data_IF_889588020923
#
_entry.id   IF_889588020923
#
_cell.length_a   1.000
_cell.length_b   1.000
_cell.length_c   1.000
_cell.angle_alpha   90.00
_cell.angle_beta   90.00
_cell.angle_gamma   90.00
#
_symmetry.space_group_name_H-M   'P 1'
#
loop_
_entity.id
_entity.type
_entity.pdbx_description
1 polymer ?
#
# COMPACT_ATOMS: atom_id res chain seq x y z
N UNK A 1 -19.44 -35.70 19.11
CA UNK A 1 -19.54 -35.18 19.99
C UNK A 1 -17.96 -34.14 20.05
N UNK A 2 -16.63 -34.76 19.56
CA UNK A 2 -15.59 -33.74 19.81
C UNK A 2 -15.44 -32.80 18.69
N UNK A 3 -15.97 -33.62 17.30
CA UNK A 3 -15.93 -33.14 15.93
C UNK A 3 -16.60 -31.42 15.92
N UNK A 4 -17.70 -31.17 16.85
CA UNK A 4 -18.46 -30.61 16.90
C UNK A 4 -18.17 -29.14 17.70
N UNK A 5 -17.08 -29.61 18.70
CA UNK A 5 -16.27 -28.72 19.52
C UNK A 5 -15.65 -28.38 19.10
N UNK A 6 -14.56 -28.84 17.89
CA UNK A 6 -13.36 -28.60 17.51
C UNK A 6 -13.93 -27.43 15.94
N UNK A 7 -15.33 -27.86 15.59
CA UNK A 7 -15.32 -26.68 14.26
C UNK A 7 -15.67 -25.48 15.41
N UNK A 8 -16.27 -26.03 16.62
CA UNK A 8 -17.20 -24.71 16.82
C UNK A 8 -15.88 -23.61 17.29
N UNK A 9 -15.01 -24.40 17.74
CA UNK A 9 -13.90 -23.42 18.13
C UNK A 9 -13.07 -22.72 17.01
N UNK A 10 -12.84 -23.56 16.55
CA UNK A 10 -12.29 -22.92 14.75
C UNK A 10 -13.24 -21.68 14.30
N UNK A 11 -14.43 -21.69 14.19
CA UNK A 11 -15.65 -20.29 13.93
C UNK A 11 -14.92 -19.22 15.09
N UNK A 12 -14.82 -19.33 15.92
CA UNK A 12 -14.56 -18.78 17.34
C UNK A 12 -13.29 -17.91 17.21
N UNK A 13 -12.14 -18.51 16.62
CA UNK A 13 -10.95 -18.22 16.42
C UNK A 13 -10.99 -17.57 15.44
N UNK A 14 -11.58 -17.67 13.81
CA UNK A 14 -11.16 -16.89 12.67
C UNK A 14 -12.65 -15.75 13.31
N UNK A 15 -13.21 -15.58 13.62
CA UNK A 15 -14.30 -14.56 14.34
C UNK A 15 -13.81 -13.47 14.75
N UNK A 16 -12.44 -13.73 15.72
CA UNK A 16 -11.59 -13.31 16.65
C UNK A 16 -10.69 -12.75 15.98
N UNK A 17 -9.98 -13.50 14.79
CA UNK A 17 -9.29 -13.08 14.00
C UNK A 17 -10.26 -11.95 12.97
N UNK A 18 -10.92 -11.94 12.54
CA UNK A 18 -11.39 -10.66 11.81
C UNK A 18 -12.02 -9.39 12.21
N UNK A 19 -12.08 -9.26 13.87
CA UNK A 19 -12.13 -8.25 14.65
C UNK A 19 -10.80 -7.59 14.76
N UNK A 20 -9.84 -8.17 14.49
CA UNK A 20 -8.68 -7.47 15.04
C UNK A 20 -7.92 -6.73 13.85
N UNK A 21 -8.72 -6.59 12.76
CA UNK A 21 -8.69 -5.75 11.58
C UNK A 21 -9.66 -4.66 11.28
N UNK A 22 -8.71 -3.37 12.00
CA UNK A 22 -9.71 -1.97 12.50
C UNK A 22 -8.19 -0.90 12.64
N UNK A 23 -8.68 -0.15 11.44
CA UNK A 23 -8.00 1.36 11.58
C UNK A 23 -7.10 1.39 10.50
N UNK A 24 -6.85 2.36 10.12
CA UNK A 24 -5.80 2.68 8.48
C UNK A 24 -4.39 2.73 9.32
N UNK A 25 -4.60 3.14 10.00
CA UNK A 25 -2.71 3.04 11.04
C UNK A 25 -2.48 1.65 11.02
N UNK A 26 -2.94 0.89 11.30
CA UNK A 26 -2.85 -0.68 11.37
C UNK A 26 -1.86 -1.28 10.02
N UNK A 27 -2.48 -0.78 8.73
CA UNK A 27 -2.37 -0.78 7.28
C UNK A 27 -0.37 -0.85 7.19
N UNK A 28 0.05 0.73 7.75
CA UNK A 28 1.23 1.18 7.89
C UNK A 28 2.28 -0.11 8.74
N UNK A 29 1.84 -1.14 9.32
CA UNK A 29 2.61 -2.14 10.03
C UNK A 29 2.34 -3.22 9.65
N UNK A 30 1.67 -3.48 8.46
CA UNK A 30 1.43 -4.31 7.59
C UNK A 30 2.74 -5.69 7.51
N UNK A 31 2.92 -6.77 7.81
CA UNK A 31 4.32 -7.65 8.17
C UNK A 31 4.85 -8.12 6.12
N UNK A 32 5.76 -8.34 6.43
CA UNK A 32 6.43 -8.64 4.69
C UNK A 32 5.83 -9.51 4.58
N UNK A 33 4.97 -9.30 3.26
CA UNK A 33 4.63 -10.69 2.90
C UNK A 33 3.34 -10.32 2.24
N UNK A 34 2.82 -9.28 3.47
CA UNK A 34 1.12 -9.30 3.63
C UNK A 34 0.85 -8.31 2.77
N UNK A 35 -0.24 -9.00 1.94
CA UNK A 35 -1.46 -8.18 1.06
C UNK A 35 -2.20 -7.42 1.80
N UNK A 36 -2.99 -6.35 1.86
CA UNK A 36 -3.75 -5.52 2.05
C UNK A 36 -4.46 -4.64 1.35
N UNK A 37 -5.86 -4.63 1.40
CA UNK A 37 -6.69 -3.63 0.89
C UNK A 37 -6.78 -2.22 1.07
N UNK A 38 -6.62 -0.88 0.21
CA UNK A 38 -6.23 0.08 0.26
C UNK A 38 -7.32 1.05 0.22
N UNK A 39 -8.27 0.47 -0.80
CA UNK A 39 -9.31 1.29 -1.84
C UNK A 39 -9.80 0.11 -2.75
N UNK A 40 -11.40 -0.21 -3.07
CA UNK A 40 -11.77 -0.73 -4.14
C UNK A 40 -10.71 -1.11 -5.21
N UNK A 41 -10.92 -2.18 -4.98
CA UNK A 41 -10.06 -2.90 -6.32
C UNK A 41 -8.38 -2.33 -6.57
N UNK A 42 -8.20 -1.87 -5.11
CA UNK A 42 -6.94 -1.68 -5.35
C UNK A 42 -5.95 -2.45 -4.25
N UNK A 43 -4.84 -2.64 -4.09
CA UNK A 43 -4.17 -3.78 -2.94
C UNK A 43 -2.45 -3.21 -2.74
N UNK A 44 -2.18 -3.06 -1.49
CA UNK A 44 -1.09 -3.14 -0.82
C UNK A 44 -0.08 -4.64 -0.52
N UNK A 45 1.05 -4.69 -1.25
CA UNK A 45 1.61 -5.78 -0.48
C UNK A 45 3.05 -5.03 -0.10
N UNK A 46 3.52 -5.43 1.28
CA UNK A 46 4.62 -5.51 1.62
C UNK A 46 5.67 -6.44 1.69
N UNK A 47 6.75 -5.93 0.22
CA UNK A 47 7.59 -6.85 -0.43
C UNK A 47 9.28 -7.17 0.56
N UNK A 48 9.21 -5.98 1.18
CA UNK A 48 10.68 -6.12 2.20
C UNK A 48 10.69 -4.66 3.28
N UNK A 49 12.06 -5.29 3.87
CA UNK A 49 12.29 -4.17 4.82
C UNK A 49 13.52 -3.87 5.07
N UNK A 50 14.17 -2.87 5.23
CA UNK A 50 15.53 -2.79 5.67
C UNK A 50 15.99 -1.74 7.02
N UNK A 51 17.21 -2.07 7.36
CA UNK A 51 17.77 -0.76 8.28
C UNK A 51 18.22 0.13 7.00
N UNK A 52 17.96 1.25 7.54
CA UNK A 52 18.29 2.66 6.76
C UNK A 52 19.98 3.35 7.17
N UNK A 53 20.85 3.48 6.34
CA UNK A 53 22.40 4.19 6.96
C UNK A 53 21.69 5.66 6.34
N UNK A 54 20.69 6.26 5.66
CA UNK A 54 20.08 7.53 5.25
C UNK A 54 20.04 8.28 6.35
N UNK A 55 20.78 9.53 6.59
CA UNK A 55 20.88 10.40 7.79
C UNK A 55 19.14 10.53 7.77
N UNK A 56 18.72 10.72 9.25
CA UNK A 56 17.29 11.09 9.03
C UNK A 56 15.97 10.08 9.27
N UNK A 57 16.40 8.98 9.11
CA UNK A 57 15.77 7.90 8.32
C UNK A 57 16.65 6.37 9.29
N UNK A 58 15.49 5.67 10.11
CA UNK A 58 15.93 4.35 10.26
C UNK A 58 15.49 2.91 9.65
N UNK A 59 14.62 3.14 8.75
CA UNK A 59 14.00 2.23 7.79
C UNK A 59 13.55 2.26 6.69
N UNK A 60 13.91 1.44 5.99
CA UNK A 60 13.45 1.47 4.80
C UNK A 60 12.15 0.38 4.35
N UNK A 61 11.61 0.52 3.57
CA UNK A 61 9.93 -0.68 3.26
C UNK A 61 9.38 -0.55 1.75
N UNK A 62 9.80 -1.58 1.41
CA UNK A 62 9.21 -1.56 -0.52
C UNK A 62 8.34 -2.29 0.17
N UNK A 63 7.24 -1.76 -1.07
CA UNK A 63 5.71 -1.98 -1.49
C UNK A 63 5.15 -1.70 -3.12
N UNK A 64 4.78 -2.69 -3.04
CA UNK A 64 3.77 -2.61 -4.20
C UNK A 64 2.43 -2.32 -4.13
N UNK A 65 1.91 -1.49 -4.74
CA UNK A 65 0.93 -1.08 -4.72
C UNK A 65 0.21 -1.14 -6.21
N UNK A 66 -1.02 -2.20 -6.23
CA UNK A 66 -1.30 -2.88 -7.43
C UNK A 66 -3.02 -2.35 -7.38
N UNK A 67 -3.48 -1.26 -8.63
CA UNK A 67 -4.67 -0.69 -9.13
C UNK A 67 -4.87 -1.64 -9.97
N UNK A 68 -6.14 -1.80 -10.02
CA UNK A 68 -7.16 -2.32 -11.31
C UNK A 68 -7.55 -1.18 -12.02
N UNK A 69 -7.83 -1.64 -13.39
CA UNK A 69 -8.34 -1.01 -14.28
C UNK A 69 -9.65 0.20 -13.81
N UNK A 70 -9.88 0.90 -13.83
CA UNK A 70 -10.79 1.87 -13.55
C UNK A 70 -11.03 2.18 -12.08
N UNK A 71 -9.93 1.93 -10.98
CA UNK A 71 -9.90 1.78 -10.01
C UNK A 71 -9.34 3.15 -9.78
N UNK A 72 -9.20 4.15 -8.47
CA UNK A 72 -8.67 5.12 -8.32
C UNK A 72 -8.78 4.85 -6.39
N UNK A 73 -7.72 5.98 -6.36
CA UNK A 73 -6.96 6.13 -4.78
C UNK A 73 -7.33 7.59 -4.51
N UNK A 74 -8.27 7.91 -3.63
CA UNK A 74 -8.60 9.41 -3.45
C UNK A 74 -7.23 9.80 -2.64
N UNK A 75 -7.12 11.67 -3.32
CA UNK A 75 -5.61 12.25 -2.62
C UNK A 75 -5.58 11.66 -0.75
N UNK A 76 -4.63 11.46 -0.56
CA UNK A 76 -4.40 11.55 1.27
C UNK A 76 -2.74 12.22 1.47
N UNK A 77 -3.00 12.19 2.30
CA UNK A 77 -1.40 13.11 2.80
C UNK A 77 -0.72 11.69 3.12
N UNK A 78 0.43 11.95 2.20
CA UNK A 78 1.93 10.80 3.01
C UNK A 78 2.43 11.39 4.40
N UNK A 79 2.89 9.89 4.97
CA UNK A 79 2.99 10.20 6.11
C UNK A 79 4.15 9.55 6.48
N UNK A 80 5.37 9.67 5.60
CA UNK A 80 6.35 9.27 5.18
C UNK A 80 7.05 9.71 3.90
N UNK A 81 8.31 10.18 3.84
CA UNK A 81 8.63 10.71 2.84
C UNK A 81 8.78 8.71 1.58
N UNK A 82 8.94 8.90 0.61
CA UNK A 82 9.00 8.10 -0.01
C UNK A 82 9.67 8.15 -1.73
N UNK A 83 9.72 7.25 -2.52
CA UNK A 83 10.33 7.32 -3.67
C UNK A 83 9.24 6.14 -4.56
N UNK A 84 8.72 7.10 -5.61
CA UNK A 84 7.75 5.69 -6.09
C UNK A 84 8.06 5.55 -7.98
N UNK A 85 7.99 4.66 -8.22
CA UNK A 85 8.28 4.08 -9.55
C UNK A 85 7.11 2.44 -10.01
N UNK A 86 6.63 3.29 -11.24
CA UNK A 86 5.70 2.63 -12.17
C UNK A 86 6.84 1.23 -12.77
N UNK A 87 6.15 0.24 -12.19
CA UNK A 87 6.95 -1.15 -12.82
C UNK A 87 6.45 -1.51 -13.46
N UNK A 88 4.64 -1.55 -13.84
CA UNK A 88 3.61 -2.02 -14.79
C UNK A 88 2.68 -0.95 -15.22
N UNK A 89 1.79 -1.28 -16.50
CA UNK A 89 1.02 -0.25 -16.73
C UNK A 89 1.76 1.09 -16.67
N UNK A 90 0.19 2.07 -16.75
CA UNK A 90 0.62 3.42 -16.33
C UNK A 90 -0.74 3.97 -15.16
N UNK A 91 -0.72 5.14 -14.63
CA UNK A 91 -1.43 5.64 -13.52
C UNK A 91 -1.47 7.06 -13.67
N UNK A 92 -2.99 7.72 -14.12
CA UNK A 92 -2.44 9.05 -13.43
C UNK A 92 -2.34 9.22 -11.96
N UNK A 93 -1.73 10.72 -11.80
CA UNK A 93 -0.94 10.81 -10.46
C UNK A 93 -1.85 12.14 -10.24
N UNK A 94 -2.40 12.37 -8.76
CA UNK A 94 -2.35 13.70 -8.37
C UNK A 94 -1.96 13.91 -7.66
N UNK A 95 -1.27 14.78 -7.75
CA UNK A 95 0.27 15.18 -6.21
C UNK A 95 -0.19 16.84 -5.99
N UNK A 96 -0.20 17.24 -5.28
CA UNK A 96 -0.55 18.70 -4.69
C UNK A 96 -1.76 19.22 -5.90
N UNK A 97 -2.89 18.94 -6.23
CA UNK A 97 -3.77 19.15 -6.93
C UNK A 97 -3.07 19.03 -8.27
N UNK A 98 -1.63 18.88 -9.23
CA UNK A 98 -1.35 18.84 -10.13
C UNK A 98 -1.62 17.25 -10.91
N UNK A 99 -1.59 17.16 -11.67
CA UNK A 99 -1.89 15.99 -12.35
C UNK A 99 -0.83 15.44 -13.86
N UNK A 100 -0.36 14.01 -13.67
CA UNK A 100 0.53 13.35 -13.89
C UNK A 100 0.39 12.04 -14.49
N UNK A 101 0.57 11.57 -16.08
CA UNK A 101 0.43 10.62 -16.37
C UNK A 101 2.17 9.89 -16.22
N UNK A 102 1.87 8.42 -14.88
CA UNK A 102 3.31 7.89 -14.93
C UNK A 102 3.23 6.80 -15.30
N UNK A 103 4.30 6.23 -16.59
CA UNK A 103 4.17 5.32 -17.58
C UNK A 103 5.24 4.37 -16.54
N UNK A 104 5.49 3.36 -17.47
CA UNK A 104 6.35 2.32 -16.69
C UNK A 104 7.47 2.92 -16.50
N UNK A 105 8.49 2.89 -15.65
CA UNK A 105 9.64 3.07 -15.65
C UNK A 105 9.15 4.78 -14.92
N UNK A 106 8.93 5.53 -14.68
CA UNK A 106 8.54 6.48 -14.24
C UNK A 106 8.91 7.02 -13.05
N UNK A 107 9.36 7.41 -12.23
CA UNK A 107 10.01 7.73 -10.86
C UNK A 107 10.08 9.43 -10.22
N UNK A 108 9.30 9.38 -9.33
CA UNK A 108 9.30 10.49 -8.57
C UNK A 108 8.92 10.40 -7.17
N UNK A 109 9.47 11.57 -6.46
CA UNK A 109 9.03 11.50 -4.84
C UNK A 109 8.11 12.17 -3.91
N UNK A 110 7.55 11.76 -3.05
CA UNK A 110 6.70 12.52 -2.12
C UNK A 110 7.84 12.56 -0.57
N UNK A 111 7.35 13.99 -0.54
CA UNK A 111 7.71 13.96 0.98
C UNK A 111 6.62 14.41 1.73
N UNK A 112 6.69 14.02 3.12
CA UNK A 112 5.73 14.27 3.96
C UNK A 112 4.74 15.46 3.80
N UNK A 113 3.46 15.24 4.30
CA UNK A 113 2.69 16.02 3.65
C UNK A 113 2.34 16.16 2.71
N UNK A 114 2.91 15.44 1.13
CA UNK A 114 2.36 15.73 -0.20
C UNK A 114 0.21 14.74 -0.28
N UNK A 115 -0.54 15.59 -0.59
CA UNK A 115 -1.33 14.62 -0.76
C UNK A 115 -1.44 13.86 -2.24
N UNK A 116 -1.74 12.35 -2.41
CA UNK A 116 -1.41 12.12 -3.51
C UNK A 116 -2.36 11.00 -3.57
N UNK A 117 -2.80 11.11 -4.75
CA UNK A 117 -3.97 9.62 -5.27
C UNK A 117 -3.76 9.68 -7.03
N UNK A 118 -4.38 8.42 -6.92
CA UNK A 118 -3.93 7.71 -8.07
C UNK A 118 -5.20 6.98 -8.71
N UNK A 119 -4.98 7.10 -9.55
CA UNK A 119 -6.53 6.15 -11.02
C UNK A 119 -5.74 5.57 -12.20
N UNK A 120 -6.52 4.61 -12.50
CA UNK A 120 -6.07 4.12 -13.35
C UNK A 120 -6.66 3.57 -14.52
N UNK A 121 -6.53 4.02 -15.46
CA UNK A 121 -7.44 4.91 -17.49
C UNK A 121 -7.23 4.17 -17.76
N UNK A 122 -6.20 2.82 -17.87
CA UNK A 122 -5.81 2.08 -18.27
C UNK A 122 -7.35 0.88 -18.68
N UNK A 123 -6.28 -0.50 -19.72
CA UNK A 123 -7.22 -1.57 -19.73
C UNK A 123 -6.77 -2.84 -18.58
N UNK A 124 -5.30 -2.53 -18.43
CA UNK A 124 -4.86 -3.64 -17.81
C UNK A 124 -4.32 -3.15 -16.08
N UNK A 125 -4.00 -3.74 -15.27
CA UNK A 125 -3.76 -3.47 -14.25
C UNK A 125 -2.35 -3.18 -13.82
N UNK A 126 -2.16 -1.69 -13.27
CA UNK A 126 -1.09 -1.22 -12.73
C UNK A 126 -0.27 -1.05 -11.57
N UNK A 127 1.08 -1.28 -11.46
CA UNK A 127 1.68 -1.26 -10.24
C UNK A 127 3.24 -0.51 -9.75
N UNK A 128 2.67 0.34 -9.44
CA UNK A 128 3.35 1.32 -8.19
C UNK A 128 4.47 0.72 -7.16
N UNK A 129 5.51 0.33 -7.52
CA UNK A 129 6.67 0.36 -6.52
C UNK A 129 6.47 1.42 -5.57
N UNK A 130 6.56 1.44 -4.54
CA UNK A 130 6.91 2.67 -3.58
C UNK A 130 8.17 2.04 -2.74
N UNK A 131 9.09 3.09 -2.23
CA UNK A 131 10.21 3.23 -1.22
C UNK A 131 9.90 3.92 -0.01
N UNK A 132 9.26 3.35 0.73
CA UNK A 132 9.00 4.40 1.92
C UNK A 132 10.19 4.78 2.79
N UNK A 133 10.44 5.95 2.96
CA UNK A 133 11.88 6.07 4.28
C UNK A 133 10.97 6.50 5.28
N UNK A 134 11.10 5.85 6.12
CA UNK A 134 10.97 5.98 7.46
C UNK A 134 11.66 6.24 8.40
N UNK A 135 11.09 7.48 9.54
CA UNK A 135 12.00 8.17 10.04
C UNK A 135 11.76 7.73 11.74
N UNK A 136 12.60 7.83 12.53
CA UNK A 136 12.76 7.26 13.68
C UNK A 136 11.61 7.92 14.68
#
# INVERSE_FOLDING_TARGET
MTDIDRRTALALGLAAASSLVVGPSEIALAAVGEETKLAERVTVKVLGEGMSMIPGYVKVRLRDLTVQPGATVAPGDMKNAMACHITKGEMEINQDAKTFTAKKDHVWTCKIGTKEGVTNKGRSAAVMRIIDLLPA
#
